data_IF_651480941301
#
_entry.id   IF_651480941301
#
_cell.length_a   1.000
_cell.length_b   1.000
_cell.length_c   1.000
_cell.angle_alpha   90.00
_cell.angle_beta   90.00
_cell.angle_gamma   90.00
#
_symmetry.space_group_name_H-M   'P 1'
#
loop_
_entity.id
_entity.type
_entity.pdbx_description
1 polymer ?
#
# COMPACT_ATOMS: atom_id res chain seq x y z
N UNK A 1 -21.54 26.58 -12.53
CA UNK A 1 -20.99 25.35 -12.09
C UNK A 1 -20.01 25.05 -11.44
N UNK A 2 -19.76 25.39 -10.74
CA UNK A 2 -18.83 25.49 -9.27
C UNK A 2 -18.45 23.43 -9.22
N UNK A 3 -17.35 23.07 -9.33
CA UNK A 3 -16.65 21.98 -9.10
C UNK A 3 -16.05 21.84 -7.68
N UNK A 4 -17.43 21.03 -6.53
CA UNK A 4 -16.90 21.12 -5.35
C UNK A 4 -15.50 20.16 -5.37
N UNK A 5 -14.59 20.72 -5.09
CA UNK A 5 -13.86 19.19 -4.94
C UNK A 5 -14.04 18.54 -3.19
N UNK A 6 -14.46 17.60 -3.77
CA UNK A 6 -14.55 16.66 -2.18
C UNK A 6 -13.25 16.62 -2.29
N UNK A 7 -12.71 16.90 -1.20
CA UNK A 7 -11.62 15.80 -0.50
C UNK A 7 -12.79 14.22 -0.14
N UNK A 8 -12.46 13.53 -1.28
CA UNK A 8 -12.71 12.12 -0.86
C UNK A 8 -12.56 11.34 0.64
N UNK A 9 -13.63 11.02 1.68
CA UNK A 9 -13.00 10.33 2.68
C UNK A 9 -12.22 9.03 1.90
N UNK A 10 -11.19 8.73 2.67
CA UNK A 10 -10.24 7.87 2.04
C UNK A 10 -10.47 6.64 3.39
N UNK A 11 -10.90 4.81 2.76
CA UNK A 11 -10.93 4.16 3.19
C UNK A 11 -9.46 3.38 3.92
N UNK A 12 -8.73 3.96 3.63
CA UNK A 12 -7.24 3.58 4.01
C UNK A 12 -6.94 3.51 5.38
N UNK A 13 -7.35 4.35 6.07
CA UNK A 13 -7.18 4.14 7.51
C UNK A 13 -8.22 3.14 8.07
N UNK A 14 -9.15 3.13 7.38
CA UNK A 14 -9.88 1.32 7.61
C UNK A 14 -9.20 0.45 7.33
N UNK A 15 -8.85 0.69 6.81
CA UNK A 15 -7.92 -0.91 6.04
C UNK A 15 -6.84 -1.28 6.82
N UNK A 16 -5.99 -0.11 7.27
CA UNK A 16 -4.56 -0.27 7.83
C UNK A 16 -5.03 -1.11 9.76
N UNK A 17 -5.90 -0.48 9.65
CA UNK A 17 -6.49 -0.70 11.32
C UNK A 17 -6.99 -1.86 11.61
N UNK A 18 -8.08 -2.59 10.33
CA UNK A 18 -8.60 -3.88 10.26
C UNK A 18 -7.94 -4.86 9.74
N UNK A 19 -6.77 -4.63 9.03
CA UNK A 19 -6.28 -5.75 8.23
C UNK A 19 -4.56 -6.02 8.67
N UNK A 20 -4.50 -7.49 9.30
CA UNK A 20 -2.86 -7.52 9.27
C UNK A 20 -1.59 -7.69 8.32
N UNK A 21 -0.81 -7.02 8.76
CA UNK A 21 0.65 -7.26 7.98
C UNK A 21 0.99 -8.46 7.35
N UNK A 22 1.15 -8.40 5.99
CA UNK A 22 1.34 -9.92 5.26
C UNK A 22 3.10 -9.11 5.58
N UNK A 23 4.07 -10.06 5.69
CA UNK A 23 5.41 -10.64 5.90
C UNK A 23 6.04 -11.63 4.77
N UNK A 24 7.26 -12.24 4.56
CA UNK A 24 7.49 -13.35 3.71
C UNK A 24 7.86 -14.27 4.83
N UNK A 25 8.21 -13.99 6.60
CA UNK A 25 8.34 -14.35 7.60
C UNK A 25 7.07 -15.76 8.19
N UNK A 26 6.03 -15.20 7.80
CA UNK A 26 4.88 -15.66 8.27
C UNK A 26 4.67 -15.53 9.49
N UNK A 27 4.89 -14.37 9.95
CA UNK A 27 4.97 -14.32 11.48
C UNK A 27 3.60 -12.70 10.97
N UNK A 28 2.21 -13.34 11.07
CA UNK A 28 1.04 -12.81 10.97
C UNK A 28 0.58 -12.90 12.29
N UNK A 29 0.45 -11.89 12.75
CA UNK A 29 -0.29 -11.64 14.17
C UNK A 29 -2.36 -11.85 13.63
N UNK A 30 -2.43 -13.08 13.33
CA UNK A 30 -4.08 -13.85 13.07
C UNK A 30 -4.31 -13.46 14.77
N UNK A 31 -4.97 -12.80 15.06
CA UNK A 31 -5.56 -12.17 16.14
C UNK A 31 -7.56 -12.39 15.49
N UNK A 32 -8.07 -12.69 14.40
CA UNK A 32 -8.92 -12.49 13.90
C UNK A 32 -9.14 -13.94 13.23
N UNK A 33 -10.98 -14.91 13.28
CA UNK A 33 -11.40 -15.58 12.09
C UNK A 33 -10.79 -15.01 10.92
N UNK A 34 -10.55 -15.49 9.90
CA UNK A 34 -10.60 -14.98 8.31
C UNK A 34 -11.71 -14.38 7.57
N UNK A 35 -11.78 -13.49 7.33
CA UNK A 35 -13.06 -12.70 7.50
C UNK A 35 -12.60 -12.60 5.66
N UNK A 36 -13.67 -12.38 5.37
CA UNK A 36 -13.69 -12.30 3.72
C UNK A 36 -13.39 -10.23 2.89
N UNK A 37 -13.11 -10.23 1.94
CA UNK A 37 -13.31 -8.83 1.10
C UNK A 37 -14.25 -7.66 1.46
N UNK A 38 -15.59 -9.09 1.04
CA UNK A 38 -16.70 -8.36 0.93
C UNK A 38 -17.38 -8.18 2.44
N UNK A 39 -17.11 -9.49 3.24
CA UNK A 39 -17.65 -8.67 4.69
C UNK A 39 -16.83 -7.78 5.11
N UNK A 40 -15.38 -7.50 4.83
CA UNK A 40 -14.72 -6.30 5.24
C UNK A 40 -15.33 -5.27 5.05
N UNK A 41 -15.50 -5.03 3.64
CA UNK A 41 -15.99 -3.73 3.25
C UNK A 41 -17.96 -3.24 4.14
N UNK A 42 -18.17 -4.22 4.24
CA UNK A 42 -19.41 -4.48 4.97
C UNK A 42 -19.40 -3.92 6.26
N UNK A 43 -18.10 -3.77 6.62
CA UNK A 43 -17.99 -2.73 8.36
C UNK A 43 -17.35 -1.63 7.84
N UNK A 44 -16.98 -0.89 6.57
CA UNK A 44 -16.37 0.20 6.70
C UNK A 44 -17.61 1.38 6.55
N UNK A 45 -17.62 2.30 6.50
CA UNK A 45 -18.68 3.26 6.81
C UNK A 45 -18.62 4.09 5.69
N UNK A 46 -18.56 3.78 4.25
CA UNK A 46 -18.16 4.01 2.99
C UNK A 46 -18.76 2.98 1.89
N UNK A 47 -18.55 3.52 1.03
CA UNK A 47 -19.39 3.05 -0.37
C UNK A 47 -18.39 1.99 -0.71
N UNK A 48 -18.70 0.79 -1.16
CA UNK A 48 -17.39 0.04 -1.82
C UNK A 48 -16.60 0.26 -2.84
N UNK A 49 -16.84 1.20 -3.99
CA UNK A 49 -16.06 1.88 -4.33
C UNK A 49 -14.89 2.77 -3.68
N UNK A 50 -15.25 3.19 -2.89
CA UNK A 50 -14.30 4.09 -2.58
C UNK A 50 -13.14 3.22 -1.55
N UNK A 51 -14.04 1.79 -0.62
CA UNK A 51 -13.05 0.96 0.04
C UNK A 51 -12.47 0.30 -1.14
N UNK A 52 -12.84 -0.32 -2.35
CA UNK A 52 -12.04 -0.50 -3.42
C UNK A 52 -10.88 0.09 -4.21
N UNK A 53 -10.88 1.22 -4.37
CA UNK A 53 -9.68 1.92 -4.24
C UNK A 53 -9.07 2.21 -3.28
N UNK A 54 -9.20 2.06 -2.04
CA UNK A 54 -8.20 2.06 -1.32
C UNK A 54 -7.78 0.41 -1.13
N UNK A 55 -7.94 -0.30 -1.27
CA UNK A 55 -7.30 -1.40 -1.26
C UNK A 55 -6.86 -1.75 -2.23
N UNK A 56 -7.31 -1.29 -3.36
CA UNK A 56 -5.54 -1.11 -4.67
C UNK A 56 -4.86 -0.50 -4.18
N UNK A 57 -4.88 0.76 -3.66
CA UNK A 57 -4.12 1.36 -3.67
C UNK A 57 -2.95 0.79 -2.73
N UNK A 58 -3.30 0.37 -1.31
CA UNK A 58 -2.53 -0.53 -0.76
C UNK A 58 -1.86 -1.60 -0.40
N UNK A 59 -2.11 -2.29 -2.53
CA UNK A 59 -2.29 -3.77 -2.40
C UNK A 59 -2.40 -4.71 -1.93
N UNK A 60 -3.73 -4.33 -1.22
CA UNK A 60 -4.22 -5.31 -0.21
C UNK A 60 -4.86 -6.58 -1.24
N UNK A 61 -4.90 -7.70 -0.45
CA UNK A 61 -5.03 -8.98 -0.79
C UNK A 61 -5.86 -9.95 -0.12
N UNK A 62 -6.45 -10.64 -0.91
CA UNK A 62 -7.44 -11.77 0.12
C UNK A 62 -6.50 -13.33 -0.62
N UNK A 63 -5.93 -13.66 0.30
CA UNK A 63 -5.28 -15.01 -0.14
C UNK A 63 -5.93 -16.31 0.69
N UNK A 64 -5.40 -17.48 -0.04
CA UNK A 64 -6.08 -18.96 0.67
C UNK A 64 -5.39 -19.65 1.66
N UNK A 65 -3.74 -19.18 1.64
CA UNK A 65 -2.95 -19.60 1.84
C UNK A 65 -1.45 -19.08 2.68
N UNK A 66 -1.96 -18.00 3.39
CA UNK A 66 -2.70 -18.01 4.53
C UNK A 66 -4.41 -17.90 4.53
N UNK A 67 -4.80 -18.03 4.51
CA UNK A 67 -6.64 -17.78 4.65
C UNK A 67 -6.67 -16.38 5.27
N UNK A 68 -7.36 -15.47 4.27
CA UNK A 68 -7.80 -14.00 5.32
C UNK A 68 -7.50 -13.34 4.44
N UNK A 69 -7.44 -11.90 4.68
CA UNK A 69 -7.05 -10.30 4.24
C UNK A 69 -5.90 -9.82 4.53
N UNK A 70 -5.29 -8.96 3.82
CA UNK A 70 -3.56 -8.75 4.04
C UNK A 70 -3.50 -7.57 3.27
N UNK A 71 -2.56 -6.79 4.30
CA UNK A 71 -1.41 -5.45 3.63
C UNK A 71 -0.41 -5.78 3.81
N UNK A 72 0.22 -6.02 2.35
CA UNK A 72 1.80 -6.16 2.33
C UNK A 72 2.47 -5.40 3.30
N UNK A 73 3.88 -5.82 3.58
CA UNK A 73 4.76 -4.82 4.44
C UNK A 73 5.45 -4.59 3.37
N UNK A 74 6.34 -2.88 3.62
CA UNK A 74 6.98 -2.62 2.57
C UNK A 74 7.90 -2.84 1.74
N UNK A 75 8.59 -4.45 2.87
CA UNK A 75 9.65 -5.10 2.69
C UNK A 75 9.07 -5.88 1.35
N UNK A 76 8.24 -6.21 1.97
CA UNK A 76 7.48 -7.70 0.93
C UNK A 76 7.06 -6.53 -0.74
N UNK A 77 6.56 -5.63 -0.81
CA UNK A 77 6.45 -5.03 -1.69
C UNK A 77 7.74 -4.42 -2.48
N UNK A 78 9.09 -4.05 -2.03
CA UNK A 78 9.95 -3.60 -2.54
C UNK A 78 10.85 -4.95 -3.33
N UNK A 79 10.95 -6.07 -2.16
CA UNK A 79 11.44 -7.17 -2.74
C UNK A 79 11.05 -7.77 -4.39
N UNK A 80 9.51 -7.64 -4.22
CA UNK A 80 8.42 -8.04 -5.48
C UNK A 80 9.06 -6.52 -6.71
N UNK A 81 9.09 -5.74 -6.63
CA UNK A 81 9.41 -4.86 -7.38
C UNK A 81 10.93 -4.78 -8.11
N UNK A 82 11.85 -5.29 -6.96
CA UNK A 82 13.35 -5.49 -7.76
C UNK A 82 12.80 -6.64 -8.45
N UNK A 83 12.70 -7.95 -7.59
CA UNK A 83 12.47 -8.86 -9.01
C UNK A 83 11.91 -8.61 -10.04
N UNK A 84 10.57 -7.59 -10.24
CA UNK A 84 10.30 -7.42 -11.69
C UNK A 84 10.68 -6.50 -12.21
N UNK A 85 11.39 -6.07 -11.89
CA UNK A 85 12.33 -5.37 -12.59
C UNK A 85 13.53 -6.08 -13.37
N UNK A 86 14.08 -6.85 -12.20
CA UNK A 86 15.24 -7.74 -12.71
C UNK A 86 14.53 -8.83 -13.58
N UNK A 87 13.73 -9.37 -13.60
CA UNK A 87 13.03 -10.28 -14.38
C UNK A 87 12.68 -9.87 -16.08
N UNK A 88 12.32 -8.63 -16.14
CA UNK A 88 11.82 -7.72 -17.61
C UNK A 88 13.01 -6.84 -18.00
N UNK A 89 13.88 -7.32 -16.95
CA UNK A 89 15.17 -6.46 -17.85
C UNK A 89 16.06 -8.01 -18.02
N UNK A 90 16.05 -8.92 -17.61
CA UNK A 90 16.40 -10.34 -18.21
C UNK A 90 15.72 -11.13 -19.13
N UNK A 91 14.38 -10.27 -19.76
CA UNK A 91 13.44 -10.96 -21.02
C UNK A 91 13.78 -9.58 -21.81
N UNK A 92 14.55 -8.63 -21.78
CA UNK A 92 14.71 -7.40 -22.42
C UNK A 92 13.02 -7.22 -23.22
N UNK A 93 12.21 -6.94 -21.56
CA UNK A 93 10.80 -6.45 -22.09
C UNK A 93 11.20 -4.69 -21.92
N UNK A 94 10.32 -4.08 -22.68
CA UNK A 94 9.80 -2.80 -22.59
C UNK A 94 8.67 -2.17 -21.59
N UNK A 95 9.16 -2.31 -20.31
CA UNK A 95 7.93 -1.94 -19.40
C UNK A 95 7.40 -0.43 -19.32
N UNK A 96 8.07 0.08 -20.67
CA UNK A 96 7.05 1.79 -21.04
C UNK A 96 6.67 1.52 -21.97
N UNK A 97 6.38 0.47 -22.78
CA UNK A 97 5.73 -0.14 -24.14
C UNK A 97 4.42 -0.85 -23.68
N UNK A 98 3.71 -1.42 -24.06
CA UNK A 98 2.74 -2.40 -24.16
C UNK A 98 3.09 -3.68 -23.58
N UNK A 99 3.06 -4.28 -22.46
CA UNK A 99 3.42 -5.59 -22.29
C UNK A 99 2.55 -6.64 -22.56
N UNK A 100 2.36 -7.72 -23.09
CA UNK A 100 1.21 -8.97 -23.70
C UNK A 100 0.90 -9.79 -22.19
N UNK A 101 -0.09 -10.14 -22.83
CA UNK A 101 -0.72 -10.89 -21.64
C UNK A 101 0.28 -12.55 -21.24
N UNK A 102 0.65 -12.53 -22.46
CA UNK A 102 1.88 -13.49 -22.41
C UNK A 102 3.05 -13.01 -21.10
N UNK A 103 3.49 -12.25 -21.84
CA UNK A 103 4.47 -11.86 -20.83
C UNK A 103 4.26 -11.26 -19.66
N UNK A 104 3.23 -10.72 -19.25
CA UNK A 104 2.77 -10.35 -17.78
C UNK A 104 3.19 -12.02 -17.06
N UNK A 105 2.24 -12.94 -17.84
CA UNK A 105 2.65 -14.09 -17.01
C UNK A 105 3.42 -15.13 -16.64
N UNK A 106 4.44 -15.07 -18.01
CA UNK A 106 5.63 -15.38 -17.77
C UNK A 106 6.84 -14.70 -16.54
N UNK A 107 5.93 -13.34 -16.36
CA UNK A 107 7.11 -12.55 -14.66
C UNK A 107 6.20 -13.08 -13.87
N UNK A 108 4.28 -12.81 -13.97
CA UNK A 108 4.09 -13.40 -13.14
C UNK A 108 4.55 -15.16 -11.82
N UNK A 109 4.99 -15.51 -13.38
CA UNK A 109 4.80 -17.59 -12.61
C UNK A 109 6.82 -17.18 -12.30
N UNK A 110 7.52 -16.42 -13.17
CA UNK A 110 9.12 -16.20 -12.08
C UNK A 110 8.84 -15.66 -10.95
N UNK A 111 7.80 -14.96 -10.69
CA UNK A 111 7.84 -14.32 -9.26
C UNK A 111 7.31 -14.79 -8.37
N UNK A 112 6.31 -16.61 -8.32
CA UNK A 112 5.59 -17.39 -7.72
C UNK A 112 6.63 -17.44 -6.50
N UNK A 113 7.80 -17.52 -6.37
CA UNK A 113 8.51 -17.70 -4.98
C UNK A 113 8.32 -16.35 -4.24
N UNK A 114 7.69 -14.90 -4.46
CA UNK A 114 8.02 -13.81 -3.90
C UNK A 114 6.38 -13.48 -2.77
N UNK A 115 5.61 -14.09 -3.17
CA UNK A 115 4.17 -14.22 -2.45
C UNK A 115 3.26 -15.02 -3.02
N UNK A 116 2.10 -15.09 -2.37
CA UNK A 116 0.65 -15.52 -2.75
C UNK A 116 0.56 -14.84 -4.09
N UNK A 117 -0.30 -15.47 -5.19
CA UNK A 117 -0.31 -15.19 -6.51
C UNK A 117 -1.77 -13.93 -6.93
N UNK A 118 -2.47 -13.65 -5.54
CA UNK A 118 -3.31 -12.78 -5.23
C UNK A 118 -2.88 -11.14 -5.49
N UNK A 119 -1.27 -11.33 -3.81
CA UNK A 119 -0.79 -10.00 -4.06
C UNK A 119 -0.09 -10.20 -5.13
N UNK A 120 1.11 -10.82 -5.71
CA UNK A 120 1.21 -10.44 -7.16
C UNK A 120 0.78 -9.49 -8.38
N UNK A 121 -0.62 -10.20 -8.13
CA UNK A 121 -1.49 -10.05 -8.85
C UNK A 121 -2.07 -8.30 -9.07
N UNK A 122 -2.41 -8.06 -7.41
CA UNK A 122 -2.85 -7.30 -6.85
C UNK A 122 -1.66 -6.02 -7.29
N UNK A 123 -0.67 -6.13 -6.66
CA UNK A 123 0.75 -5.09 -7.18
C UNK A 123 1.06 -4.66 -8.67
N UNK A 124 0.91 -5.76 -9.35
CA UNK A 124 1.38 -5.02 -10.74
C UNK A 124 -0.51 -4.58 -11.06
N UNK A 125 -1.04 -5.28 -11.07
CA UNK A 125 -2.72 -4.62 -11.85
C UNK A 125 -2.83 -3.21 -11.19
N UNK A 126 -2.27 -2.82 -9.86
CA UNK A 126 -2.56 -1.47 -9.56
C UNK A 126 -1.68 -0.58 -10.11
N UNK A 127 -0.92 -0.93 -10.89
CA UNK A 127 0.05 0.08 -11.52
C UNK A 127 -0.32 0.00 -13.00
N UNK A 128 -1.11 -0.76 -13.49
CA UNK A 128 -1.23 -1.22 -14.96
C UNK A 128 -2.77 -1.11 -15.60
N UNK A 129 -2.43 -0.65 -17.02
CA UNK A 129 -3.85 -0.81 -17.37
C UNK A 129 -4.47 -1.48 -18.87
N UNK A 130 -5.29 -2.45 -18.34
CA UNK A 130 -5.84 -3.16 -19.54
C UNK A 130 -6.49 -2.60 -20.43
N UNK A 131 -5.71 -2.79 -22.30
CA UNK A 131 -6.35 -2.34 -22.84
C UNK A 131 -6.86 -3.40 -23.89
N UNK A 132 -7.70 -2.73 -24.66
CA UNK A 132 -8.91 -3.20 -25.79
C UNK A 132 -8.42 -4.50 -26.41
N UNK A 133 -7.00 -4.91 -26.42
CA UNK A 133 -6.48 -5.98 -27.05
C UNK A 133 -6.04 -6.61 -25.93
N UNK A 134 -6.40 -6.74 -24.72
CA UNK A 134 -5.56 -7.92 -23.52
C UNK A 134 -4.30 -7.56 -23.05
N UNK A 135 -3.63 -6.50 -23.41
CA UNK A 135 -2.30 -6.21 -23.37
C UNK A 135 -2.60 -5.41 -22.09
N UNK A 136 -1.26 -4.90 -21.51
CA UNK A 136 -1.28 -4.33 -20.03
C UNK A 136 0.05 -2.97 -20.42
N UNK A 137 -0.50 -1.68 -20.06
CA UNK A 137 0.56 -0.77 -20.21
C UNK A 137 0.14 -0.73 -18.63
N UNK A 138 1.84 -0.50 -18.49
CA UNK A 138 2.17 0.18 -16.87
C UNK A 138 2.03 1.79 -16.86
N UNK A 139 0.95 2.04 -15.87
CA UNK A 139 0.62 3.81 -15.86
C UNK A 139 2.05 4.43 -15.45
N UNK A 140 2.93 5.05 -15.70
CA UNK A 140 3.95 5.80 -15.36
C UNK A 140 4.28 6.32 -14.12
N UNK A 141 2.73 7.25 -13.34
CA UNK A 141 3.16 8.18 -12.20
C UNK A 141 2.46 7.03 -11.17
N UNK A 142 1.73 5.84 -11.63
CA UNK A 142 1.10 5.01 -10.56
C UNK A 142 2.28 4.07 -10.12
N UNK A 143 3.00 3.53 -11.08
CA UNK A 143 4.49 2.75 -11.00
C UNK A 143 5.56 3.58 -10.02
N UNK A 144 5.86 4.88 -10.58
CA UNK A 144 6.34 5.40 -9.97
C UNK A 144 6.51 5.64 -8.59
N UNK A 145 5.04 6.48 -8.10
CA UNK A 145 4.63 6.52 -6.96
C UNK A 145 4.50 4.82 -6.29
N UNK A 146 4.14 4.16 -6.89
CA UNK A 146 4.01 2.73 -5.52
C UNK A 146 5.70 2.50 -5.59
N UNK A 147 6.23 2.28 -6.40
CA UNK A 147 8.11 2.12 -6.04
C UNK A 147 8.69 2.85 -4.94
N UNK A 148 8.63 3.81 -5.19
CA UNK A 148 8.98 5.26 -4.20
C UNK A 148 8.51 5.07 -2.87
N UNK A 149 7.36 4.94 -2.83
CA UNK A 149 6.43 4.52 -1.74
C UNK A 149 7.47 3.26 -0.99
N UNK A 150 7.21 2.18 -1.36
CA UNK A 150 7.40 0.98 -0.80
C UNK A 150 9.29 1.12 -0.61
N UNK A 151 9.79 1.60 -1.47
CA UNK A 151 11.40 2.01 -1.18
C UNK A 151 11.54 3.08 0.50
N UNK A 152 10.89 3.81 0.08
CA UNK A 152 10.62 4.78 1.21
C UNK A 152 10.35 3.94 2.56
N UNK A 153 9.43 3.56 2.67
CA UNK A 153 8.53 3.08 3.87
C UNK A 153 9.60 1.42 4.16
N UNK A 154 9.97 0.76 3.35
CA UNK A 154 11.29 0.11 3.74
C UNK A 154 12.04 0.29 4.16
N UNK A 155 12.99 1.25 3.32
CA UNK A 155 14.25 2.27 4.24
C UNK A 155 14.25 2.63 5.45
N UNK A 156 13.22 3.46 5.45
CA UNK A 156 12.95 4.43 6.72
C UNK A 156 12.93 3.54 7.83
N UNK A 157 11.94 2.67 8.17
CA UNK A 157 11.72 1.35 8.97
C UNK A 157 11.41 2.39 10.69
N UNK A 158 10.60 3.81 9.90
CA UNK A 158 10.06 4.59 11.11
C UNK A 158 11.06 5.35 11.44
N UNK A 159 12.41 5.38 10.97
CA UNK A 159 13.69 6.48 11.26
C UNK A 159 13.74 7.33 10.23
N UNK A 160 14.12 8.34 10.09
CA UNK A 160 15.09 9.27 9.31
C UNK A 160 16.08 8.46 8.60
N UNK A 161 15.74 8.83 6.73
CA UNK A 161 16.65 8.74 5.85
C UNK A 161 17.47 9.88 5.17
N UNK A 162 18.69 9.37 4.75
CA UNK A 162 19.21 10.50 3.59
C UNK A 162 18.48 10.36 2.34
N UNK A 163 17.78 11.78 2.15
CA UNK A 163 16.96 11.71 0.67
C UNK A 163 17.85 11.52 -0.41
N UNK A 164 19.49 11.63 -0.81
CA UNK A 164 20.23 11.09 -1.66
C UNK A 164 20.20 9.91 -1.58
N UNK A 165 20.86 8.46 -0.81
CA UNK A 165 20.44 7.87 -0.55
C UNK A 165 19.12 6.78 -1.25
N UNK A 166 18.00 7.83 -0.70
CA UNK A 166 16.73 6.98 -1.14
C UNK A 166 16.05 6.82 -2.55
N UNK A 167 16.56 8.14 -3.40
CA UNK A 167 16.57 9.12 -4.31
C UNK A 167 17.01 7.93 -5.42
N UNK A 168 18.47 7.64 -5.09
CA UNK A 168 19.22 6.86 -6.03
C UNK A 168 19.05 4.88 -6.01
N UNK A 169 18.25 4.94 -4.87
CA UNK A 169 18.02 3.66 -4.53
C UNK A 169 16.46 3.82 -5.38
N UNK A 170 15.94 4.32 -5.12
CA UNK A 170 14.29 4.35 -5.94
C UNK A 170 14.66 4.82 -7.74
N UNK A 171 15.56 4.99 -7.90
CA UNK A 171 15.81 5.31 -9.30
C UNK A 171 16.19 4.01 -10.18
N UNK A 172 17.20 3.55 -9.63
CA UNK A 172 17.09 2.37 -9.96
C UNK A 172 16.00 1.38 -10.29
N UNK A 173 15.35 0.82 -9.70
CA UNK A 173 13.52 0.25 -9.61
C UNK A 173 12.88 0.48 -10.09
N UNK A 174 13.06 1.90 -11.53
CA UNK A 174 12.78 2.24 -12.45
C UNK A 174 12.91 2.35 -13.52
N UNK A 175 12.36 1.92 -14.85
CA UNK A 175 12.90 2.04 -16.23
C UNK A 175 13.92 3.70 -16.46
N UNK A 176 14.46 3.24 -17.33
CA UNK A 176 15.89 4.44 -17.46
C UNK A 176 14.94 5.76 -17.71
N UNK A 177 14.05 5.67 -18.50
CA UNK A 177 13.18 6.74 -19.31
C UNK A 177 12.24 7.55 -18.41
N UNK A 178 12.55 7.21 -17.11
CA UNK A 178 11.19 7.19 -15.89
C UNK A 178 11.89 7.72 -14.97
N UNK A 179 13.78 8.02 -14.82
CA UNK A 179 14.09 8.12 -13.39
C UNK A 179 14.44 9.81 -13.23
N UNK A 180 14.11 10.01 -14.21
CA UNK A 180 13.78 11.71 -14.34
C UNK A 180 12.65 12.20 -13.68
N UNK A 181 11.62 11.62 -13.55
CA UNK A 181 10.59 11.87 -12.51
C UNK A 181 10.97 11.46 -11.10
N UNK A 182 11.52 10.68 -10.66
CA UNK A 182 11.86 10.19 -9.50
C UNK A 182 12.44 11.01 -8.65
N UNK A 183 11.35 12.02 -7.43
CA UNK A 183 11.82 12.85 -7.04
C UNK A 183 10.60 12.86 -5.40
N UNK A 184 11.01 13.71 -4.55
CA UNK A 184 10.04 13.90 -3.65
C UNK A 184 8.15 13.75 -3.81
N UNK A 185 8.38 15.30 -4.58
CA UNK A 185 7.39 15.54 -4.73
C UNK A 185 6.40 14.90 -5.61
N UNK A 186 6.84 13.59 -6.60
CA UNK A 186 5.91 12.50 -7.22
C UNK A 186 5.47 12.05 -6.18
N UNK A 187 5.78 11.63 -4.85
CA UNK A 187 4.54 10.97 -3.69
C UNK A 187 3.36 11.50 -3.65
N UNK A 188 2.59 11.47 -3.02
CA UNK A 188 1.46 11.75 -2.80
C UNK A 188 1.71 12.75 -1.24
N UNK A 189 1.35 13.81 -0.97
CA UNK A 189 1.37 14.75 -0.02
C UNK A 189 1.18 13.94 1.41
N UNK A 190 1.38 14.50 1.99
CA UNK A 190 0.99 13.46 3.43
C UNK A 190 1.84 12.13 3.86
N UNK A 191 2.67 11.58 2.97
CA UNK A 191 3.22 10.20 3.52
C UNK A 191 4.63 10.72 3.32
N UNK A 192 5.22 12.13 3.49
CA UNK A 192 6.32 11.84 4.01
C UNK A 192 6.72 13.26 4.63
N UNK A 193 7.94 13.55 5.48
CA UNK A 193 8.16 14.87 5.84
C UNK A 193 9.78 15.00 5.59
N UNK A 194 9.99 16.13 5.26
CA UNK A 194 11.43 16.53 5.07
C UNK A 194 11.82 16.99 6.04
N UNK A 195 13.16 16.79 6.20
CA UNK A 195 14.16 17.49 7.46
C UNK A 195 15.37 17.74 6.95
N UNK A 196 15.84 19.03 8.13
CA UNK A 196 17.42 19.25 7.84
C UNK A 196 17.97 19.61 6.59
N UNK A 197 16.40 20.57 6.23
CA UNK A 197 16.73 21.55 4.58
C UNK A 197 16.76 20.38 3.59
N UNK A 198 15.83 19.43 3.45
CA UNK A 198 15.65 18.21 2.92
C UNK A 198 16.84 17.30 2.52
N UNK A 199 17.49 17.26 3.40
CA UNK A 199 19.34 16.21 3.89
C UNK A 199 18.42 14.67 4.00
N UNK A 200 17.37 15.06 4.70
CA UNK A 200 16.08 13.85 5.50
C UNK A 200 14.97 13.50 5.02
N UNK A 201 14.46 12.39 4.85
CA UNK A 201 13.09 12.37 4.55
C UNK A 201 12.25 11.19 5.42
N UNK A 202 11.39 11.31 6.25
CA UNK A 202 10.79 10.45 7.14
C UNK A 202 9.38 10.18 6.29
N UNK A 203 9.48 8.60 5.94
CA UNK A 203 8.08 8.21 6.03
C UNK A 203 7.05 8.64 6.81
N UNK A 204 6.06 8.72 6.93
CA UNK A 204 4.99 8.95 7.39
C UNK A 204 3.49 7.63 7.59
N UNK A 205 3.52 7.12 8.29
CA UNK A 205 2.59 5.67 8.39
C UNK A 205 1.86 5.95 8.77
N UNK A 206 0.63 6.47 8.26
CA UNK A 206 -0.84 7.07 8.75
C UNK A 206 -1.39 5.82 9.97
N UNK A 207 -0.80 4.47 9.65
CA UNK A 207 -1.46 3.63 11.17
C UNK A 207 -0.81 4.09 12.60
N UNK A 208 0.42 5.03 12.42
CA UNK A 208 0.83 5.60 13.72
C UNK A 208 -0.04 7.00 14.48
N UNK A 209 -0.42 7.61 13.60
CA UNK A 209 -0.92 8.82 14.15
C UNK A 209 -2.87 7.80 14.97
N UNK A 210 -3.22 7.27 14.77
CA UNK A 210 -4.34 6.92 15.41
C UNK A 210 -4.04 5.70 16.16
N UNK A 211 -3.06 5.45 16.83
CA UNK A 211 -2.15 4.85 18.14
C UNK A 211 -2.38 5.79 18.92
N UNK A 212 -1.68 7.26 18.80
CA UNK A 212 -1.02 8.07 19.39
C UNK A 212 -1.93 9.27 20.46
N UNK A 213 -3.77 8.78 20.06
CA UNK A 213 -4.58 9.70 20.32
C UNK A 213 -5.06 8.95 22.18
N UNK A 214 -4.49 8.03 22.45
CA UNK A 214 -4.75 7.10 23.48
C UNK A 214 -4.24 7.64 25.16
N UNK A 215 -3.06 8.93 25.42
CA UNK A 215 -1.98 9.20 25.88
C UNK A 215 -1.81 10.63 26.43
N UNK A 216 -2.89 11.15 26.93
CA UNK A 216 -2.80 12.64 27.48
C UNK A 216 -3.89 12.76 28.49
N UNK A 217 -3.08 12.60 30.23
CA UNK A 217 -4.21 12.44 31.43
C UNK A 217 -4.29 13.81 32.13
N UNK A 218 -5.56 14.46 31.92
CA UNK A 218 -5.99 14.73 33.41
C UNK A 218 -7.18 16.31 33.05
N UNK A 219 -8.33 15.86 33.87
CA UNK A 219 -9.02 16.66 34.63
C UNK A 219 -10.48 17.63 33.81
N UNK A 220 -11.51 17.42 33.87
CA UNK A 220 -12.39 17.83 34.52
C UNK A 220 -13.34 18.93 33.25
N UNK A 221 -14.80 18.68 32.79
CA UNK A 221 -15.56 19.71 32.55
C UNK A 221 -16.47 19.08 31.59
N UNK A 222 -17.47 18.76 31.82
CA UNK A 222 -18.35 18.75 31.03
C UNK A 222 -19.00 19.59 29.62
N UNK A 223 -19.02 19.35 28.24
CA UNK A 223 -20.29 19.49 27.47
C UNK A 223 -20.49 18.62 26.29
N UNK A 224 -21.23 18.08 25.77
CA UNK A 224 -21.61 17.10 24.84
C UNK A 224 -21.55 17.66 23.20
N UNK A 225 -20.94 16.91 22.59
CA UNK A 225 -21.92 16.74 21.23
C UNK A 225 -21.08 15.75 20.33
N UNK A 226 -21.83 14.83 19.59
CA UNK A 226 -21.23 14.17 18.44
C UNK A 226 -20.87 12.32 18.96
N UNK A 227 -21.74 11.69 18.66
CA UNK A 227 -21.15 10.24 18.90
C UNK A 227 -19.93 9.99 18.46
N UNK A 228 -19.09 9.76 19.10
CA UNK A 228 -18.26 8.98 18.65
C UNK A 228 -18.62 7.10 18.95
N UNK A 229 -19.56 6.49 18.16
CA UNK A 229 -19.95 5.55 18.60
C UNK A 229 -18.69 4.40 18.12
N UNK A 230 -17.47 4.07 19.34
CA UNK A 230 -17.28 2.54 20.06
C UNK A 230 -16.97 1.57 18.64
N UNK A 231 -16.66 1.91 17.61
CA UNK A 231 -16.31 0.71 16.69
C UNK A 231 -15.55 -0.07 16.83
N UNK A 232 -14.05 0.08 17.66
CA UNK A 232 -13.21 -0.47 18.21
C UNK A 232 -13.52 -1.69 19.20
N UNK A 233 -14.59 -1.75 19.54
CA UNK A 233 -15.15 -2.43 20.21
C UNK A 233 -15.50 -3.77 19.38
N UNK A 234 -15.98 -3.71 18.32
CA UNK A 234 -16.35 -4.92 17.82
C UNK A 234 -15.52 -5.97 17.50
N UNK A 235 -14.22 -5.48 17.57
CA UNK A 235 -13.13 -6.20 17.65
C UNK A 235 -12.22 -7.47 18.84
N UNK A 236 -12.99 -6.86 19.90
CA UNK A 236 -12.93 -7.87 21.00
C UNK A 236 -13.17 -9.31 20.90
N UNK A 237 -12.75 -10.42 20.97
CA UNK A 237 -12.92 -11.57 21.42
C UNK A 237 -14.18 -11.68 22.23
N UNK A 238 -14.83 -12.18 21.84
CA UNK A 238 -16.08 -12.40 23.51
C UNK A 238 -14.97 -13.67 24.05
N UNK A 239 -14.82 -13.66 25.48
CA UNK A 239 -14.69 -14.97 25.91
C UNK A 239 -16.37 -15.72 26.40
N UNK A 240 -15.48 -16.77 25.93
CA UNK A 240 -16.95 -18.15 25.87
C UNK A 240 -16.11 -18.82 27.21
N UNK A 241 -17.31 -18.75 27.98
CA UNK A 241 -16.44 -19.70 29.07
C UNK A 241 -17.22 -21.00 28.96
#
# INVERSE_FOLDING_TARGET
>A
MEVISTKGLSAEPYLRAMLPVYTSTGSYSSTHDSVSKETLFSHIPLSQAECQVAWSQLACFESTDPPGCFIPSAKVQIRIWENFISIATAASLDLTGRLSKADLLAILDELRGEGPSELLSQIITNVSTRQPDESFLLDEDRFIQAVGLSCLSARSDGKPTATSSWLSAWKELVPEAWRSKCQATALPQATYHLQHGGKDIVFVDSSQSAAGAGSSQASSGQQSLGAKRKWHEKFRPSKTN
#
